data_IF_804893025864
#
_entry.id   IF_804893025864
#
_cell.length_a   1.000
_cell.length_b   1.000
_cell.length_c   1.000
_cell.angle_alpha   90.00
_cell.angle_beta   90.00
_cell.angle_gamma   90.00
#
_symmetry.space_group_name_H-M   'P 1'
#
loop_
_entity.id
_entity.type
_entity.pdbx_description
1 polymer ?
#
# COMPACT_ATOMS: atom_id res chain seq x y z
N UNK A 1 -17.40 22.47 -9.01
CA UNK A 1 -18.79 22.63 -8.35
C UNK A 1 -18.03 22.80 -6.87
N UNK A 2 -18.29 23.66 -6.02
CA UNK A 2 -18.14 24.25 -4.96
C UNK A 2 -18.02 22.68 -3.63
N UNK A 3 -17.04 22.92 -3.11
CA UNK A 3 -17.39 21.85 -1.62
C UNK A 3 -18.05 22.85 -0.80
N UNK A 4 -18.97 22.73 0.83
CA UNK A 4 -19.88 23.01 1.29
C UNK A 4 -18.72 23.52 2.65
N UNK A 5 -18.96 24.59 2.84
CA UNK A 5 -17.99 25.15 4.33
C UNK A 5 -19.40 24.63 5.68
N UNK A 6 -18.83 24.05 6.06
CA UNK A 6 -19.49 23.96 7.66
C UNK A 6 -18.55 22.79 8.36
N UNK A 7 -18.08 22.91 9.50
CA UNK A 7 -17.26 21.88 10.57
C UNK A 7 -18.36 20.43 10.78
N UNK A 8 -19.25 19.73 9.55
CA UNK A 8 -19.19 18.33 9.53
C UNK A 8 -17.95 17.57 9.73
N UNK A 9 -17.56 16.73 10.37
CA UNK A 9 -16.31 15.82 9.85
C UNK A 9 -16.88 14.76 9.15
N UNK A 10 -17.18 15.48 8.15
CA UNK A 10 -17.39 14.58 6.76
C UNK A 10 -16.37 13.09 5.73
N UNK A 11 -16.07 11.87 6.34
CA UNK A 11 -15.38 11.34 5.34
C UNK A 11 -15.40 10.92 4.22
N UNK A 12 -14.38 10.89 3.30
CA UNK A 12 -14.67 10.39 2.09
C UNK A 12 -13.47 9.27 1.70
N UNK A 13 -14.13 8.24 1.08
CA UNK A 13 -13.52 7.19 0.44
C UNK A 13 -13.19 7.84 -1.05
N UNK A 14 -12.13 7.79 -1.80
CA UNK A 14 -12.09 8.11 -2.87
C UNK A 14 -10.86 6.86 -3.27
N UNK A 15 -11.48 6.24 -4.61
CA UNK A 15 -11.14 5.49 -5.57
C UNK A 15 -11.55 5.84 -7.07
N UNK A 16 -10.54 6.09 -8.05
CA UNK A 16 -11.44 6.71 -9.43
C UNK A 16 -12.42 6.09 -9.85
N UNK A 17 -13.78 6.49 -9.83
CA UNK A 17 -15.01 6.30 -10.52
C UNK A 17 -15.59 5.74 -9.03
N UNK A 18 -15.39 5.77 -7.47
CA UNK A 18 -16.05 5.39 -6.47
C UNK A 18 -15.79 6.55 -5.36
N UNK A 19 -16.71 7.62 -5.06
CA UNK A 19 -16.91 8.13 -4.29
C UNK A 19 -18.05 8.14 -3.06
N UNK A 20 -18.11 8.02 -1.91
CA UNK A 20 -18.82 8.18 -0.75
C UNK A 20 -18.57 9.05 0.11
N UNK A 21 -19.52 9.21 0.63
CA UNK A 21 -19.46 10.14 1.99
C UNK A 21 -20.33 9.52 3.18
N UNK A 22 -20.00 10.29 4.43
CA UNK A 22 -20.81 9.03 5.46
C UNK A 22 -20.46 10.47 6.81
N UNK A 23 -21.29 10.73 7.68
CA UNK A 23 -21.68 11.37 8.96
C UNK A 23 -20.59 10.86 10.27
N UNK A 24 -19.96 9.74 9.73
CA UNK A 24 -19.01 9.08 11.02
C UNK A 24 -18.39 7.91 10.04
N UNK A 25 -17.30 7.65 10.85
CA UNK A 25 -16.00 6.74 9.85
C UNK A 25 -16.64 5.30 9.59
N UNK A 26 -17.35 4.77 10.63
CA UNK A 26 -18.23 3.94 10.44
C UNK A 26 -19.46 3.76 8.98
N UNK A 27 -19.87 4.91 9.01
CA UNK A 27 -21.05 5.14 8.07
C UNK A 27 -20.21 5.69 6.74
N UNK A 28 -19.34 6.21 6.82
CA UNK A 28 -18.44 6.35 5.70
C UNK A 28 -17.89 5.02 4.95
N UNK A 29 -17.48 3.89 5.99
CA UNK A 29 -16.96 2.53 5.89
C UNK A 29 -17.80 2.05 4.97
N UNK A 30 -19.10 1.80 5.27
CA UNK A 30 -20.25 1.06 4.97
C UNK A 30 -21.16 1.07 3.67
N UNK A 31 -20.59 2.54 3.67
CA UNK A 31 -21.11 3.29 2.19
C UNK A 31 -19.61 2.79 1.03
N UNK A 32 -18.85 2.64 1.40
CA UNK A 32 -17.86 2.83 0.67
C UNK A 32 -17.77 1.33 0.21
N UNK A 33 -18.19 0.46 1.06
CA UNK A 33 -17.93 -1.10 0.94
C UNK A 33 -19.16 -1.24 0.07
N UNK A 34 -20.31 -0.58 0.07
CA UNK A 34 -21.63 -1.11 -1.07
C UNK A 34 -21.11 -0.33 -2.15
N UNK A 35 -20.28 1.18 -2.64
CA UNK A 35 -20.35 1.12 -3.90
C UNK A 35 -19.25 0.64 -4.31
N UNK A 36 -18.63 0.17 -3.75
CA UNK A 36 -16.77 -0.48 -4.18
C UNK A 36 -18.20 -1.50 -4.89
N UNK A 37 -19.17 -2.62 -4.29
CA UNK A 37 -19.71 -3.58 -5.00
C UNK A 37 -20.86 -3.11 -6.23
N UNK A 38 -21.50 -2.15 -6.23
CA UNK A 38 -22.05 -1.49 -7.20
C UNK A 38 -21.14 -0.89 -8.44
N UNK A 39 -19.72 -0.26 -7.92
CA UNK A 39 -18.71 -0.31 -8.67
C UNK A 39 -18.13 -1.51 -10.01
N UNK A 40 -18.63 -2.71 -9.15
CA UNK A 40 -17.47 -3.84 -9.25
C UNK A 40 -19.02 -4.72 -10.64
N UNK A 41 -20.31 -4.47 -10.31
CA UNK A 41 -21.37 -4.91 -10.83
C UNK A 41 -21.33 -4.01 -12.57
N UNK A 42 -21.23 -2.79 -11.93
CA UNK A 42 -21.33 -1.24 -12.98
C UNK A 42 -20.06 -2.09 -14.56
N UNK A 43 -18.96 -2.47 -13.51
CA UNK A 43 -17.85 -2.49 -14.76
C UNK A 43 -17.59 -3.78 -15.15
N UNK A 44 -18.45 -5.19 -14.83
CA UNK A 44 -18.60 -6.22 -15.31
C UNK A 44 -19.44 -6.26 -16.41
N UNK A 45 -20.73 -5.56 -15.95
CA UNK A 45 -21.68 -5.07 -17.05
C UNK A 45 -21.36 -4.32 -18.27
N UNK A 46 -20.32 -3.78 -18.00
CA UNK A 46 -19.64 -2.78 -19.09
C UNK A 46 -18.66 -3.63 -19.97
N UNK A 47 -18.33 -4.47 -19.53
CA UNK A 47 -16.95 -5.13 -20.12
C UNK A 47 -16.05 -4.72 -19.61
N UNK A 48 -15.62 -3.96 -18.68
CA UNK A 48 -14.52 -3.28 -18.46
C UNK A 48 -13.57 -4.52 -18.02
N UNK A 49 -12.01 -3.92 -17.87
CA UNK A 49 -10.87 -5.29 -17.72
C UNK A 49 -11.13 -4.96 -15.64
N UNK A 50 -11.21 -5.90 -14.83
CA UNK A 50 -11.37 -5.63 -13.77
C UNK A 50 -9.93 -6.50 -13.18
N UNK A 51 -9.08 -5.73 -12.79
CA UNK A 51 -7.82 -7.19 -12.33
C UNK A 51 -8.21 -7.22 -10.87
N UNK A 52 -8.01 -8.71 -10.41
CA UNK A 52 -8.02 -9.14 -9.58
C UNK A 52 -6.86 -8.93 -8.83
N UNK A 53 -7.24 -8.81 -7.35
CA UNK A 53 -5.84 -8.53 -6.41
C UNK A 53 -4.63 -9.48 -6.46
N UNK A 54 -3.35 -8.91 -6.99
CA UNK A 54 -2.65 -10.02 -6.92
C UNK A 54 -2.22 -10.71 -5.57
N UNK A 55 -2.45 -12.36 -6.01
CA UNK A 55 -1.39 -13.45 -5.11
C UNK A 55 -0.30 -12.73 -4.88
N UNK A 56 0.12 -13.35 -3.36
CA UNK A 56 1.88 -13.00 -2.70
C UNK A 56 2.42 -13.70 -3.71
N UNK A 57 1.51 -15.12 -4.22
CA UNK A 57 2.38 -16.37 -5.15
C UNK A 57 3.42 -15.85 -6.33
N UNK A 58 3.01 -14.81 -6.61
CA UNK A 58 3.78 -14.61 -7.68
C UNK A 58 4.64 -13.62 -7.45
N UNK A 59 5.12 -13.38 -6.50
CA UNK A 59 6.32 -12.53 -5.93
C UNK A 59 7.43 -13.52 -5.16
N UNK A 60 8.65 -13.73 -5.62
CA UNK A 60 9.14 -14.66 -5.55
C UNK A 60 10.02 -14.16 -4.29
N UNK A 61 10.10 -12.63 -4.02
CA UNK A 61 10.72 -12.89 -2.69
C UNK A 61 12.45 -11.67 -3.11
N UNK A 62 12.47 -12.80 -4.29
CA UNK A 62 14.23 -12.87 -4.60
C UNK A 62 14.55 -11.62 -5.75
N UNK A 63 15.27 -10.49 -5.39
CA UNK A 63 15.47 -9.93 -6.62
C UNK A 63 16.99 -9.29 -6.29
N UNK A 64 17.76 -9.50 -7.78
CA UNK A 64 19.21 -8.87 -7.77
C UNK A 64 19.28 -7.30 -7.77
N UNK A 65 19.97 -6.73 -7.01
CA UNK A 65 20.53 -5.02 -7.43
C UNK A 65 21.79 -5.45 -7.62
N UNK A 66 22.15 -3.73 -8.10
CA UNK A 66 23.34 -3.25 -9.09
C UNK A 66 23.42 -2.18 -7.79
N UNK A 67 24.32 -2.04 -6.60
CA UNK A 67 24.26 -1.40 -6.00
C UNK A 67 25.88 -0.62 -5.75
N UNK A 68 26.44 0.65 -5.06
CA UNK A 68 27.74 1.40 -5.31
C UNK A 68 29.29 0.30 -4.70
N UNK A 69 30.08 0.33 -4.80
CA UNK A 69 31.06 -0.68 -4.42
C UNK A 69 31.11 -0.43 -2.76
N UNK A 70 31.22 1.13 -2.66
CA UNK A 70 31.41 1.75 -1.11
C UNK A 70 30.31 1.46 -0.22
N UNK A 71 28.91 0.86 -0.83
CA UNK A 71 27.68 0.93 -0.15
C UNK A 71 27.92 -0.36 0.37
N UNK A 72 28.09 -1.54 -0.55
CA UNK A 72 28.36 -2.93 -0.71
C UNK A 72 29.12 -3.31 0.57
N UNK A 73 30.89 -2.81 0.90
CA UNK A 73 31.65 -2.87 1.08
C UNK A 73 30.87 -2.15 2.83
N UNK A 74 30.15 -1.41 2.90
CA UNK A 74 29.50 -0.98 4.53
C UNK A 74 28.44 -1.99 4.58
N UNK A 75 27.89 -2.53 4.21
CA UNK A 75 26.59 -3.57 4.36
C UNK A 75 27.25 -4.70 5.03
N UNK A 76 28.32 -5.19 3.95
CA UNK A 76 28.90 -6.69 4.49
C UNK A 76 30.20 -6.27 5.94
N UNK A 77 30.23 -4.82 6.12
CA UNK A 77 31.28 -4.50 7.30
C UNK A 77 30.47 -4.72 8.64
N UNK A 78 28.99 -4.57 8.45
CA UNK A 78 27.97 -4.03 9.62
C UNK A 78 27.54 -5.66 10.00
N UNK A 79 27.05 -6.15 8.90
CA UNK A 79 26.17 -7.60 9.03
C UNK A 79 27.62 -8.65 9.33
N UNK A 80 29.04 -8.25 9.67
CA UNK A 80 30.18 -9.10 10.20
C UNK A 80 29.73 -8.20 11.82
N UNK A 81 29.62 -7.54 11.56
CA UNK A 81 30.01 -7.35 13.05
C UNK A 81 28.38 -7.56 13.79
N UNK A 82 27.48 -7.59 13.31
CA UNK A 82 26.07 -8.52 13.74
C UNK A 82 26.21 -9.45 14.12
N UNK A 83 26.93 -10.56 13.25
CA UNK A 83 27.11 -11.71 13.06
C UNK A 83 25.97 -12.48 12.20
N UNK A 84 25.94 -11.58 11.34
CA UNK A 84 24.22 -12.29 10.12
C UNK A 84 24.68 -12.23 9.14
N UNK A 85 24.38 -12.78 8.47
CA UNK A 85 24.13 -12.94 6.52
C UNK A 85 24.14 -11.57 6.68
N UNK A 86 24.40 -10.86 5.15
CA UNK A 86 24.69 -9.71 4.62
C UNK A 86 22.89 -9.40 4.17
N UNK A 87 22.52 -10.27 3.33
CA UNK A 87 20.81 -10.71 3.39
C UNK A 87 20.37 -10.33 4.40
N UNK A 88 20.27 -11.17 5.41
CA UNK A 88 19.46 -11.04 7.06
C UNK A 88 19.35 -9.40 7.03
N UNK A 89 20.70 -8.75 7.27
CA UNK A 89 21.39 -7.52 7.61
C UNK A 89 20.34 -6.42 6.74
N UNK A 90 20.48 -6.37 5.58
CA UNK A 90 19.30 -5.80 4.70
C UNK A 90 17.80 -6.17 4.67
N UNK A 91 17.43 -7.25 5.11
CA UNK A 91 16.15 -7.56 5.80
C UNK A 91 15.91 -6.51 6.81
N UNK A 92 16.64 -6.71 7.84
CA UNK A 92 16.83 -5.89 9.09
C UNK A 92 16.42 -4.37 8.71
N UNK A 93 17.24 -3.66 7.76
CA UNK A 93 17.32 -2.08 7.45
C UNK A 93 16.13 -1.91 6.74
N UNK A 94 15.57 -2.94 6.05
CA UNK A 94 14.24 -2.12 5.07
C UNK A 94 12.98 -2.63 6.19
N UNK A 95 13.33 -3.22 6.95
CA UNK A 95 11.67 -3.48 8.17
C UNK A 95 11.72 -2.26 8.89
N UNK A 96 13.06 -1.89 9.26
CA UNK A 96 13.30 -0.88 10.12
C UNK A 96 12.95 0.71 9.61
N UNK A 97 13.24 0.58 8.13
CA UNK A 97 13.00 1.88 7.76
C UNK A 97 11.40 1.65 7.08
N UNK A 98 10.79 0.64 6.82
CA UNK A 98 9.82 0.59 6.27
C UNK A 98 8.68 0.84 7.44
N UNK A 99 8.78 0.33 8.76
CA UNK A 99 8.53 0.85 10.57
C UNK A 99 8.59 2.59 10.36
N UNK A 100 9.72 3.27 10.05
CA UNK A 100 9.60 4.89 9.88
C UNK A 100 9.07 5.41 8.92
N UNK A 101 8.46 4.82 8.14
CA UNK A 101 7.94 5.36 6.98
C UNK A 101 5.95 5.40 6.89
N UNK A 102 5.51 4.18 7.09
CA UNK A 102 4.38 3.40 7.61
C UNK A 102 3.19 4.01 8.59
N UNK A 103 3.73 5.68 8.82
CA UNK A 103 2.85 6.73 10.00
C UNK A 103 2.15 7.99 8.97
#
# INVERSE_FOLDING_TARGET
MNAPRSGSSHYTFRKQGCITCGETVESAAANALDAKKAWIEAALEAGAEIYEPDSLEYYSGQFKLRIPRSLHRSLTEHSQREGISMNQYCVYLLSKNDAVYSK
#
